data_IF_552644588963
#
_entry.id   IF_552644588963
#
_cell.length_a   1.000
_cell.length_b   1.000
_cell.length_c   1.000
_cell.angle_alpha   90.00
_cell.angle_beta   90.00
_cell.angle_gamma   90.00
#
_symmetry.space_group_name_H-M   'P 1'
#
loop_
_entity.id
_entity.type
_entity.pdbx_description
1 polymer ?
#
# COMPACT_ATOMS: atom_id res chain seq x y z
N UNK A 1 6.65 10.69 14.21
CA UNK A 1 6.74 10.49 12.84
C UNK A 1 6.65 11.96 12.57
N UNK A 2 5.59 12.11 12.25
CA UNK A 2 4.55 13.36 11.39
C UNK A 2 4.89 14.78 12.53
N UNK A 3 5.09 14.80 13.73
CA UNK A 3 5.64 16.01 14.59
C UNK A 3 7.19 16.25 14.11
N UNK A 4 7.94 15.55 13.94
CA UNK A 4 9.36 15.22 13.09
C UNK A 4 9.48 16.25 11.68
N UNK A 5 8.35 15.35 10.93
CA UNK A 5 8.55 15.70 9.78
C UNK A 5 7.82 17.82 9.93
N UNK A 6 6.95 18.08 10.45
CA UNK A 6 6.48 19.26 10.66
C UNK A 6 7.58 20.57 11.33
N UNK A 7 8.65 19.64 12.12
CA UNK A 7 9.19 20.56 12.79
C UNK A 7 10.59 20.88 11.41
N UNK A 8 10.92 19.94 10.43
CA UNK A 8 11.78 19.97 9.46
C UNK A 8 11.32 21.10 8.45
N UNK A 9 9.60 20.95 8.25
CA UNK A 9 9.42 21.67 7.68
C UNK A 9 9.13 23.16 7.59
N UNK A 10 8.99 23.12 8.71
CA UNK A 10 8.97 24.86 9.63
C UNK A 10 10.25 25.35 9.41
N UNK A 11 11.68 24.71 9.70
CA UNK A 11 12.53 24.93 9.14
C UNK A 11 13.03 25.16 8.28
N UNK A 12 12.89 24.41 6.70
CA UNK A 12 12.94 24.46 5.74
C UNK A 12 12.17 25.73 5.16
N UNK A 13 11.16 26.09 6.09
CA UNK A 13 10.23 27.48 5.27
C UNK A 13 10.75 28.63 5.85
N UNK A 14 11.40 28.91 7.08
CA UNK A 14 12.31 30.01 7.39
C UNK A 14 13.64 30.22 6.68
N UNK A 15 14.45 29.04 6.18
CA UNK A 15 15.79 29.06 5.65
C UNK A 15 15.33 29.79 3.85
N UNK A 16 14.32 28.89 3.45
CA UNK A 16 13.95 28.95 1.53
C UNK A 16 13.32 30.51 1.94
N UNK A 17 12.53 31.31 2.25
CA UNK A 17 12.54 32.50 2.97
C UNK A 17 13.51 33.51 2.83
N UNK A 18 14.51 33.14 3.94
CA UNK A 18 15.94 34.35 4.16
C UNK A 18 16.82 33.88 2.55
N UNK A 19 16.87 32.80 1.79
CA UNK A 19 17.60 33.01 0.39
C UNK A 19 16.75 33.33 -0.48
N UNK A 20 15.72 33.00 -0.49
CA UNK A 20 14.77 33.64 -1.61
C UNK A 20 14.86 35.47 -1.46
N UNK A 21 15.05 35.99 -0.65
CA UNK A 21 15.49 37.58 -0.59
C UNK A 21 16.45 38.03 -0.88
N UNK A 22 17.62 37.36 -0.79
CA UNK A 22 18.76 37.35 -0.99
C UNK A 22 19.40 36.96 -2.38
N UNK A 23 18.27 36.19 -3.20
CA UNK A 23 18.32 36.28 -4.71
C UNK A 23 19.39 35.21 -4.99
N UNK A 24 19.92 34.38 -4.03
CA UNK A 24 21.07 32.80 -4.14
C UNK A 24 19.92 31.74 -4.65
N UNK A 25 19.90 31.35 -5.49
CA UNK A 25 18.67 29.74 -5.94
C UNK A 25 19.91 28.46 -5.98
N UNK A 26 20.92 29.23 -6.63
CA UNK A 26 21.78 27.70 -6.59
C UNK A 26 22.56 27.46 -5.33
N UNK A 27 22.66 28.13 -4.39
CA UNK A 27 22.54 27.55 -2.46
C UNK A 27 21.77 26.81 -2.54
N UNK A 28 20.39 27.21 -2.37
CA UNK A 28 19.09 26.66 -1.61
C UNK A 28 18.60 25.35 -2.73
N UNK A 29 19.51 25.27 -3.97
CA UNK A 29 19.05 23.89 -4.46
C UNK A 29 20.10 22.59 -3.68
N UNK A 30 21.53 23.21 -3.69
CA UNK A 30 22.14 22.65 -2.90
C UNK A 30 21.86 21.83 -1.60
N UNK A 31 21.46 23.16 -0.44
CA UNK A 31 20.68 22.96 0.26
C UNK A 31 19.40 21.72 0.27
N UNK A 32 18.49 22.15 -0.53
CA UNK A 32 17.10 21.26 -0.54
C UNK A 32 18.01 19.65 -1.11
N UNK A 33 19.01 19.49 -2.06
CA UNK A 33 19.23 18.51 -1.80
C UNK A 33 20.15 17.56 -0.90
N UNK A 34 20.63 18.29 -0.07
CA UNK A 34 21.31 17.92 1.11
C UNK A 34 20.64 17.42 1.95
N UNK A 35 19.37 18.17 2.44
CA UNK A 35 18.04 18.08 3.37
C UNK A 35 17.39 16.72 2.59
N UNK A 36 17.19 15.93 1.20
CA UNK A 36 16.94 15.10 0.90
C UNK A 36 17.13 13.87 1.13
N UNK A 37 18.94 14.17 1.23
CA UNK A 37 19.63 12.84 1.58
C UNK A 37 19.59 12.45 2.91
N UNK A 38 19.49 13.67 3.78
CA UNK A 38 19.16 13.46 5.37
C UNK A 38 18.01 12.49 5.39
N UNK A 39 16.67 13.08 5.19
CA UNK A 39 15.67 12.67 5.20
C UNK A 39 15.71 11.34 4.28
N UNK A 40 16.14 11.25 3.17
CA UNK A 40 16.04 9.69 3.21
C UNK A 40 16.72 8.50 3.54
N UNK A 41 18.21 8.87 4.29
CA UNK A 41 18.85 7.97 5.28
C UNK A 41 17.98 7.87 6.56
N UNK A 42 17.36 8.76 6.95
CA UNK A 42 16.07 8.43 8.17
C UNK A 42 14.85 7.89 8.39
N UNK A 43 14.52 8.09 6.97
CA UNK A 43 13.21 7.12 5.93
C UNK A 43 14.05 5.57 5.99
N UNK A 44 15.49 5.58 5.35
CA UNK A 44 15.62 3.97 5.72
C UNK A 44 16.04 3.55 6.42
N UNK A 45 16.92 4.46 7.74
CA UNK A 45 16.81 3.49 9.06
C UNK A 45 15.25 3.51 10.03
N UNK A 46 14.78 4.43 9.99
CA UNK A 46 12.81 3.96 10.51
C UNK A 46 12.69 2.58 9.57
N UNK A 47 12.42 2.81 8.59
CA UNK A 47 11.92 1.54 7.19
C UNK A 47 12.53 0.32 8.08
N UNK A 48 13.58 0.72 8.24
CA UNK A 48 14.58 -0.86 9.12
C UNK A 48 13.81 -1.63 10.44
N UNK A 49 13.98 -0.38 11.18
CA UNK A 49 13.31 -0.46 12.49
C UNK A 49 11.78 -1.15 12.24
N UNK A 50 10.88 -0.59 11.71
CA UNK A 50 9.69 -0.85 11.45
C UNK A 50 9.57 -2.31 10.54
N UNK A 51 10.45 -2.48 9.74
CA UNK A 51 10.42 -3.98 8.96
C UNK A 51 10.69 -4.65 10.18
N UNK A 52 11.63 -4.81 10.81
CA UNK A 52 11.99 -5.60 11.78
C UNK A 52 10.87 -5.80 13.12
N UNK A 53 9.94 -4.90 13.65
CA UNK A 53 9.08 -4.50 14.40
C UNK A 53 7.61 -5.14 14.21
N UNK A 54 7.31 -4.88 12.59
CA UNK A 54 6.09 -5.23 12.14
C UNK A 54 6.10 -6.73 12.23
N UNK A 55 4.93 -6.98 13.19
CA UNK A 55 4.61 -8.93 12.89
C UNK A 55 4.56 -9.32 11.18
N UNK A 56 5.46 -10.60 11.59
CA UNK A 56 5.33 -11.01 9.76
C UNK A 56 3.74 -11.38 9.45
N UNK A 57 2.46 -11.56 10.37
CA UNK A 57 1.49 -11.24 9.85
C UNK A 57 0.39 -10.40 9.13
N UNK A 58 1.27 -9.12 9.66
CA UNK A 58 0.96 -7.76 9.06
C UNK A 58 1.45 -7.49 7.66
N UNK A 59 2.87 -8.03 7.46
CA UNK A 59 3.66 -8.25 5.91
C UNK A 59 2.35 -9.14 4.78
N UNK A 60 2.18 -9.91 5.76
CA UNK A 60 1.62 -11.51 4.60
C UNK A 60 -0.04 -11.02 4.16
N UNK A 61 -0.72 -9.98 5.28
CA UNK A 61 -1.97 -9.39 5.29
C UNK A 61 -1.89 -8.17 4.35
N UNK A 62 -1.09 -7.22 4.52
CA UNK A 62 -0.37 -6.40 3.39
C UNK A 62 -0.92 -6.43 1.74
N UNK A 63 0.39 -7.61 1.66
CA UNK A 63 0.82 -8.80 0.70
C UNK A 63 -0.58 -8.88 -0.09
N UNK A 64 -0.77 -9.42 0.66
CA UNK A 64 -2.26 -10.62 0.54
C UNK A 64 -3.40 -9.20 -0.04
N UNK A 65 -3.91 -8.29 0.41
CA UNK A 65 -4.39 -7.41 -0.09
C UNK A 65 -4.23 -6.61 -1.56
N UNK A 66 -2.68 -5.85 -1.54
CA UNK A 66 -2.00 -5.85 -2.84
C UNK A 66 -2.41 -6.54 -3.92
N UNK A 67 -2.32 -7.74 -4.18
CA UNK A 67 -2.77 -8.71 -4.92
C UNK A 67 -3.74 -8.94 -5.11
N UNK A 68 -4.37 -8.69 -4.41
CA UNK A 68 -6.17 -9.10 -4.67
C UNK A 68 -7.26 -7.66 -4.86
N UNK A 69 -7.02 -7.08 -3.94
CA UNK A 69 -7.79 -5.66 -3.58
C UNK A 69 -6.60 -4.78 -4.15
N UNK A 70 -6.01 -4.38 -4.56
CA UNK A 70 -5.14 -3.15 -4.97
C UNK A 70 -6.32 -1.79 -4.92
N UNK A 71 -5.79 -1.01 -4.27
CA UNK A 71 -6.40 0.29 -4.35
C UNK A 71 -5.17 1.33 -5.14
N UNK A 72 -3.75 1.00 -5.32
CA UNK A 72 -3.15 1.88 -5.83
C UNK A 72 -2.22 1.60 -7.35
N UNK A 73 -2.53 -0.01 -7.67
CA UNK A 73 -2.00 -0.31 -8.75
C UNK A 73 -3.54 -0.78 -9.55
N UNK A 74 -2.89 -0.43 -11.02
CA UNK A 74 -3.87 -0.73 -12.05
C UNK A 74 -4.01 -2.65 -12.23
N UNK A 75 -4.79 -3.03 -12.68
CA UNK A 75 -5.32 -4.52 -13.52
C UNK A 75 -3.97 -4.64 -14.41
N UNK A 76 -3.57 -4.08 -15.05
CA UNK A 76 -2.20 -4.63 -15.59
C UNK A 76 -0.94 -4.63 -15.06
N UNK A 77 -0.59 -3.91 -13.94
CA UNK A 77 0.33 -4.54 -13.11
C UNK A 77 -0.16 -5.23 -12.35
N UNK A 78 -1.22 -5.87 -11.69
CA UNK A 78 -1.60 -6.54 -11.22
C UNK A 78 -1.78 -7.73 -11.66
N UNK A 79 -2.04 -8.04 -13.09
CA UNK A 79 -1.83 -9.41 -13.94
C UNK A 79 -0.01 -9.69 -14.68
N UNK A 80 1.19 -8.67 -13.75
CA UNK A 80 2.32 -9.33 -14.18
C UNK A 80 2.80 -9.84 -12.47
N UNK A 81 2.04 -9.44 -11.87
CA UNK A 81 2.37 -10.14 -10.67
C UNK A 81 2.10 -11.67 -10.77
N UNK A 82 2.92 -12.35 -10.47
CA UNK A 82 3.15 -14.19 -10.42
C UNK A 82 2.21 -14.53 -8.92
N UNK A 83 1.94 -13.82 -8.01
CA UNK A 83 0.91 -14.51 -6.98
C UNK A 83 -0.25 -14.16 -7.71
N UNK A 84 -0.66 -13.26 -8.47
CA UNK A 84 -1.93 -13.14 -8.78
C UNK A 84 -2.79 -13.89 -9.51
N UNK A 85 -1.67 -14.85 -10.19
CA UNK A 85 -2.21 -16.28 -11.30
C UNK A 85 -2.58 -17.23 -10.13
N UNK A 86 -1.82 -17.36 -8.82
CA UNK A 86 -1.71 -18.27 -7.97
C UNK A 86 -3.28 -18.00 -7.12
N UNK A 87 -3.75 -16.77 -7.27
CA UNK A 87 -4.79 -16.63 -6.35
C UNK A 87 -5.81 -16.11 -7.41
N UNK A 88 -6.05 -16.31 -8.46
CA UNK A 88 -6.90 -16.38 -9.13
C UNK A 88 -7.28 -18.10 -10.03
N UNK A 89 -6.15 -19.02 -9.83
CA UNK A 89 -6.23 -20.34 -9.55
C UNK A 89 -7.23 -20.50 -8.90
N UNK A 90 -7.10 -20.61 -7.85
CA UNK A 90 -7.47 -20.63 -6.08
C UNK A 90 -9.24 -20.19 -6.40
N UNK A 91 -9.10 -19.17 -7.03
CA UNK A 91 -10.67 -18.23 -6.67
C UNK A 91 -11.56 -19.60 -7.87
N UNK A 92 -10.92 -19.87 -9.16
CA UNK A 92 -11.53 -20.61 -10.03
C UNK A 92 -11.84 -21.54 -9.94
N UNK A 93 -11.16 -22.28 -9.03
CA UNK A 93 -10.84 -23.80 -8.92
C UNK A 93 -12.35 -24.48 -8.60
N UNK A 94 -12.85 -25.35 -9.53
CA UNK A 94 -14.00 -25.87 -9.40
C UNK A 94 -14.15 -27.32 -8.44
N UNK A 95 -13.27 -27.26 -7.79
CA UNK A 95 -13.55 -28.04 -6.54
C UNK A 95 -14.15 -28.07 -5.21
N UNK A 96 -15.13 -28.86 -5.32
CA UNK A 96 -16.21 -28.96 -4.32
C UNK A 96 -15.62 -27.98 -2.94
N UNK A 97 -15.89 -26.75 -2.16
CA UNK A 97 -15.73 -26.28 -1.44
C UNK A 97 -14.57 -25.32 -1.00
N UNK A 98 -13.35 -25.99 -1.75
CA UNK A 98 -11.95 -24.58 -1.91
C UNK A 98 -12.45 -23.25 -2.32
N UNK A 99 -13.68 -23.30 -3.51
CA UNK A 99 -13.69 -21.74 -3.48
C UNK A 99 -14.40 -20.77 -2.29
N UNK A 100 -15.59 -21.64 -1.84
CA UNK A 100 -16.07 -21.23 -0.96
C UNK A 100 -14.88 -20.99 0.81
N UNK A 101 -14.02 -21.71 0.92
CA UNK A 101 -12.99 -21.73 1.69
C UNK A 101 -11.93 -19.94 1.73
N UNK A 102 -11.81 -20.06 0.37
CA UNK A 102 -11.01 -18.94 -0.36
C UNK A 102 -11.86 -17.76 0.08
N UNK A 103 -12.83 -17.68 -0.47
CA UNK A 103 -14.02 -16.47 0.18
C UNK A 103 -13.97 -16.17 1.59
N UNK A 104 -13.63 -17.10 2.12
CA UNK A 104 -14.01 -17.11 3.53
C UNK A 104 -12.40 -16.59 4.24
N UNK A 105 -11.23 -17.08 3.81
CA UNK A 105 -9.86 -16.68 4.37
C UNK A 105 -9.94 -15.15 3.73
N UNK A 106 -10.22 -14.44 2.38
CA UNK A 106 -10.00 -13.25 1.53
C UNK A 106 -11.40 -12.24 2.68
N UNK A 107 -11.85 -12.94 3.34
CA UNK A 107 -13.10 -12.06 3.97
C UNK A 107 -12.71 -11.55 5.60
N UNK A 108 -11.49 -13.10 6.02
CA UNK A 108 -10.88 -12.26 7.35
C UNK A 108 -9.72 -11.57 7.29
N UNK A 109 -9.08 -11.54 5.83
CA UNK A 109 -7.86 -11.04 5.01
C UNK A 109 -8.51 -9.23 5.42
N UNK A 110 -9.08 -9.10 5.14
CA UNK A 110 -9.94 -7.95 4.30
C UNK A 110 -9.46 -7.24 5.72
N UNK A 111 -9.38 -5.40 5.54
CA UNK A 111 -9.39 -4.56 6.57
C UNK A 111 -10.98 -4.19 6.35
N UNK A 112 -11.94 -4.16 7.75
CA UNK A 112 -13.67 -3.91 8.05
C UNK A 112 -13.18 -2.78 8.14
N UNK A 113 -12.63 -1.54 8.33
CA UNK A 113 -12.52 -0.16 8.44
C UNK A 113 -11.98 0.75 6.76
N UNK A 114 -11.49 -0.26 5.78
CA UNK A 114 -11.88 0.28 4.46
C UNK A 114 -13.03 0.06 4.06
N UNK A 115 -13.87 0.63 3.68
CA UNK A 115 -15.15 0.72 2.72
C UNK A 115 -14.60 0.67 1.29
N UNK A 116 -13.72 0.60 1.00
CA UNK A 116 -13.55 0.45 -0.43
C UNK A 116 -13.33 -0.70 -0.70
N UNK A 117 -12.21 -1.64 0.09
CA UNK A 117 -12.34 -3.34 0.24
C UNK A 117 -13.60 -3.69 0.66
N UNK A 118 -14.22 -3.16 1.41
CA UNK A 118 -15.52 -4.12 1.53
C UNK A 118 -16.59 -4.58 0.84
N UNK A 119 -16.69 -3.39 -0.18
CA UNK A 119 -17.76 -3.07 -1.04
C UNK A 119 -17.11 -3.63 -2.26
N UNK A 120 -15.98 -3.96 -2.87
CA UNK A 120 -15.52 -4.39 -3.87
C UNK A 120 -15.42 -6.27 -3.39
N UNK A 121 -15.22 -6.48 -2.24
CA UNK A 121 -15.51 -7.82 -2.21
C UNK A 121 -16.96 -8.67 -2.17
N UNK A 122 -18.14 -7.59 -1.09
CA UNK A 122 -19.40 -8.20 -1.62
C UNK A 122 -19.75 -7.95 -3.22
N UNK A 123 -19.87 -7.33 -3.77
CA UNK A 123 -19.36 -7.37 -5.06
C UNK A 123 -19.20 -8.31 -6.09
N UNK A 124 -17.67 -8.68 -5.72
CA UNK A 124 -17.65 -10.07 -6.37
C UNK A 124 -17.85 -11.60 -5.44
N UNK A 125 -18.25 -11.16 -4.29
CA UNK A 125 -18.84 -12.45 -3.71
C UNK A 125 -20.54 -12.55 -5.02
N UNK A 126 -21.04 -11.59 -4.49
CA UNK A 126 -22.59 -11.53 -5.12
C UNK A 126 -22.40 -11.93 -7.11
N UNK A 127 -21.56 -11.32 -7.10
CA UNK A 127 -21.18 -11.42 -8.40
C UNK A 127 -21.31 -13.38 -9.22
N UNK A 128 -20.59 -14.25 -8.05
CA UNK A 128 -20.23 -15.49 -7.94
C UNK A 128 -21.19 -16.20 -7.81
N UNK A 129 -22.10 -15.97 -6.93
CA UNK A 129 -23.49 -16.26 -5.82
C UNK A 129 -24.00 -16.36 -7.32
N UNK A 130 -24.57 -15.53 -8.36
CA UNK A 130 -25.22 -15.11 -8.81
C UNK A 130 -25.21 -16.27 -10.53
N UNK A 131 -23.53 -15.95 -10.44
CA UNK A 131 -23.50 -17.04 -11.39
C UNK A 131 -23.64 -19.19 -11.06
N UNK A 132 -23.65 -18.71 -9.79
CA UNK A 132 -24.10 -20.34 -9.49
C UNK A 132 -25.74 -20.82 -9.16
N UNK A 133 -26.50 -20.03 -9.13
CA UNK A 133 -28.23 -19.81 -8.75
C UNK A 133 -28.78 -20.20 -9.77
N UNK A 134 -27.90 -20.00 -10.89
CA UNK A 134 -28.75 -19.72 -12.70
C UNK A 134 -28.19 -21.31 -13.18
N UNK A 135 -27.50 -22.34 -12.64
CA UNK A 135 -27.54 -23.72 -12.97
C UNK A 135 -28.00 -24.62 -11.87
#
# INVERSE_FOLDING_TARGET
>A
IAHLWHRLYLQLCSCASLQAVNGRWNGLHAQWQSLRAVAAERFASAWELISKAVPSWRYVRARWRRILLPHDIGVWEQMNDRWYWTHYAFAVFPYFGISAIYWIVNFAMIDRQDHYQLCRFIIAFKGLQAFSSDL
#
